data_IF_486528358434
#
_entry.id   IF_486528358434
#
_cell.length_a   1.000
_cell.length_b   1.000
_cell.length_c   1.000
_cell.angle_alpha   90.00
_cell.angle_beta   90.00
_cell.angle_gamma   90.00
#
_symmetry.space_group_name_H-M   'P 1'
#
loop_
_entity.id
_entity.type
_entity.pdbx_description
1 polymer ?
#
# COMPACT_ATOMS: atom_id res chain seq x y z
N UNK A 1 -16.96 18.53 11.19
CA UNK A 1 -18.35 18.51 11.70
C UNK A 1 -18.87 17.08 11.76
N UNK A 2 -20.19 16.86 11.57
CA UNK A 2 -20.79 15.53 11.41
C UNK A 2 -20.67 15.00 9.97
N UNK A 3 -21.23 13.80 9.70
CA UNK A 3 -21.31 13.17 8.37
C UNK A 3 -19.98 13.06 7.63
N UNK A 4 -18.86 12.93 8.34
CA UNK A 4 -17.52 12.91 7.75
C UNK A 4 -17.28 11.71 6.83
N UNK A 5 -18.06 10.64 6.98
CA UNK A 5 -18.05 9.44 6.13
C UNK A 5 -18.55 9.75 4.70
N UNK A 6 -19.51 10.67 4.59
CA UNK A 6 -20.17 11.04 3.34
C UNK A 6 -19.20 11.66 2.34
N UNK A 7 -18.33 12.56 2.80
CA UNK A 7 -17.22 13.08 2.01
C UNK A 7 -16.02 12.13 1.96
N UNK A 8 -15.79 11.30 2.99
CA UNK A 8 -14.66 10.35 3.00
C UNK A 8 -14.73 9.28 1.89
N UNK A 9 -15.93 8.95 1.41
CA UNK A 9 -16.11 8.12 0.20
C UNK A 9 -16.12 8.95 -1.10
N UNK A 10 -16.72 10.15 -1.10
CA UNK A 10 -16.85 11.00 -2.29
C UNK A 10 -15.53 11.62 -2.75
N UNK A 11 -14.72 12.16 -1.82
CA UNK A 11 -13.35 12.63 -2.12
C UNK A 11 -12.49 11.47 -2.64
N UNK A 12 -12.67 10.24 -2.13
CA UNK A 12 -12.02 9.02 -2.63
C UNK A 12 -12.45 8.71 -4.07
N UNK A 13 -13.74 8.90 -4.42
CA UNK A 13 -14.21 8.73 -5.80
C UNK A 13 -13.55 9.73 -6.76
N UNK A 14 -13.26 10.96 -6.31
CA UNK A 14 -12.48 11.96 -7.08
C UNK A 14 -11.01 11.51 -7.25
N UNK A 15 -10.45 10.88 -6.22
CA UNK A 15 -9.14 10.22 -6.27
C UNK A 15 -9.09 9.09 -7.30
N UNK A 16 -10.13 8.26 -7.36
CA UNK A 16 -10.25 7.18 -8.36
C UNK A 16 -10.46 7.71 -9.79
N UNK A 17 -11.13 8.85 -9.98
CA UNK A 17 -11.18 9.56 -11.28
C UNK A 17 -9.78 9.99 -11.73
N UNK A 18 -8.94 10.45 -10.81
CA UNK A 18 -7.58 10.89 -11.10
C UNK A 18 -6.63 9.69 -11.36
N UNK A 19 -6.77 8.64 -10.55
CA UNK A 19 -5.98 7.40 -10.63
C UNK A 19 -6.16 6.67 -11.96
N UNK A 20 -7.40 6.56 -12.47
CA UNK A 20 -7.62 5.91 -13.78
C UNK A 20 -7.19 6.84 -14.95
N UNK A 21 -7.22 8.16 -14.74
CA UNK A 21 -6.80 9.16 -15.74
C UNK A 21 -5.27 9.33 -15.87
N UNK A 22 -4.51 8.95 -14.84
CA UNK A 22 -3.04 9.05 -14.82
C UNK A 22 -2.50 10.24 -14.02
N UNK A 23 -3.30 10.83 -13.13
CA UNK A 23 -2.87 11.84 -12.15
C UNK A 23 -2.85 11.22 -10.74
N UNK A 24 -1.81 10.45 -10.44
CA UNK A 24 -1.66 9.75 -9.16
C UNK A 24 -1.35 10.75 -8.05
N UNK A 25 -0.55 11.79 -8.32
CA UNK A 25 -0.29 12.87 -7.33
C UNK A 25 -1.57 13.60 -6.91
N UNK A 26 -2.49 13.85 -7.83
CA UNK A 26 -3.84 14.34 -7.50
C UNK A 26 -4.65 13.26 -6.76
N UNK A 27 -4.53 11.97 -7.10
CA UNK A 27 -5.18 10.91 -6.33
C UNK A 27 -4.71 10.85 -4.86
N UNK A 28 -3.42 11.06 -4.56
CA UNK A 28 -2.89 10.99 -3.19
C UNK A 28 -3.55 12.03 -2.29
N UNK A 29 -3.54 13.30 -2.71
CA UNK A 29 -4.17 14.38 -1.92
C UNK A 29 -5.67 14.12 -1.72
N UNK A 30 -6.40 13.65 -2.75
CA UNK A 30 -7.82 13.28 -2.64
C UNK A 30 -8.04 12.18 -1.58
N UNK A 31 -7.18 11.16 -1.52
CA UNK A 31 -7.26 10.13 -0.47
C UNK A 31 -6.88 10.70 0.91
N UNK A 32 -5.96 11.67 0.97
CA UNK A 32 -5.51 12.32 2.21
C UNK A 32 -6.62 13.17 2.85
N UNK A 33 -7.44 13.87 2.04
CA UNK A 33 -8.66 14.55 2.52
C UNK A 33 -9.66 13.56 3.10
N UNK A 34 -9.80 12.42 2.43
CA UNK A 34 -10.70 11.33 2.81
C UNK A 34 -10.37 10.76 4.19
N UNK A 35 -9.10 10.43 4.45
CA UNK A 35 -8.64 9.85 5.73
C UNK A 35 -8.77 10.84 6.89
N UNK A 36 -8.60 12.15 6.64
CA UNK A 36 -8.80 13.19 7.65
C UNK A 36 -10.29 13.46 7.97
N UNK A 37 -11.23 12.94 7.16
CA UNK A 37 -12.66 12.94 7.48
C UNK A 37 -13.07 11.64 8.20
N UNK A 38 -12.77 10.47 7.63
CA UNK A 38 -13.07 9.16 8.22
C UNK A 38 -12.01 8.15 7.75
N UNK A 39 -11.03 7.77 8.58
CA UNK A 39 -9.95 6.87 8.19
C UNK A 39 -10.46 5.44 7.95
N UNK A 40 -10.06 4.88 6.82
CA UNK A 40 -10.43 3.54 6.34
C UNK A 40 -9.22 2.75 5.87
N UNK A 41 -9.35 1.42 5.97
CA UNK A 41 -8.50 0.49 5.20
C UNK A 41 -8.48 0.91 3.73
N UNK A 42 -9.65 1.21 3.13
CA UNK A 42 -9.74 1.52 1.69
C UNK A 42 -8.88 2.74 1.32
N UNK A 43 -9.01 3.86 2.04
CA UNK A 43 -8.29 5.08 1.70
C UNK A 43 -6.78 4.99 2.03
N UNK A 44 -6.38 4.34 3.13
CA UNK A 44 -4.95 4.13 3.44
C UNK A 44 -4.27 3.23 2.39
N UNK A 45 -4.91 2.11 2.04
CA UNK A 45 -4.36 1.13 1.10
C UNK A 45 -4.25 1.71 -0.33
N UNK A 46 -5.21 2.55 -0.73
CA UNK A 46 -5.18 3.27 -2.00
C UNK A 46 -4.18 4.45 -2.02
N UNK A 47 -4.01 5.17 -0.90
CA UNK A 47 -2.95 6.19 -0.74
C UNK A 47 -1.56 5.58 -0.89
N UNK A 48 -1.30 4.46 -0.22
CA UNK A 48 -0.06 3.70 -0.38
C UNK A 48 0.14 3.21 -1.83
N UNK A 49 -0.90 2.69 -2.49
CA UNK A 49 -0.81 2.24 -3.88
C UNK A 49 -0.48 3.38 -4.86
N UNK A 50 -0.98 4.59 -4.63
CA UNK A 50 -0.63 5.74 -5.46
C UNK A 50 0.84 6.18 -5.25
N UNK A 51 1.33 6.16 -4.01
CA UNK A 51 2.73 6.50 -3.66
C UNK A 51 3.76 5.57 -4.32
N UNK A 52 3.38 4.32 -4.61
CA UNK A 52 4.26 3.35 -5.28
C UNK A 52 4.66 3.84 -6.68
N UNK A 53 3.73 4.46 -7.42
CA UNK A 53 4.00 5.02 -8.76
C UNK A 53 4.71 6.38 -8.72
N UNK A 54 4.69 7.05 -7.57
CA UNK A 54 5.42 8.29 -7.29
C UNK A 54 6.83 8.05 -6.73
N UNK A 55 7.22 6.78 -6.52
CA UNK A 55 8.50 6.37 -5.91
C UNK A 55 8.67 6.88 -4.46
N UNK A 56 7.54 7.05 -3.76
CA UNK A 56 7.45 7.58 -2.39
C UNK A 56 7.32 6.44 -1.37
N UNK A 57 8.26 5.50 -1.43
CA UNK A 57 8.22 4.23 -0.70
C UNK A 57 8.14 4.43 0.82
N UNK A 58 8.89 5.39 1.34
CA UNK A 58 8.92 5.70 2.77
C UNK A 58 7.67 6.45 3.26
N UNK A 59 6.89 7.09 2.39
CA UNK A 59 5.53 7.55 2.69
C UNK A 59 4.54 6.39 2.58
N UNK A 60 4.72 5.50 1.60
CA UNK A 60 3.79 4.39 1.33
C UNK A 60 3.73 3.37 2.47
N UNK A 61 4.89 3.05 3.07
CA UNK A 61 4.92 2.16 4.23
C UNK A 61 4.10 2.72 5.40
N UNK A 62 4.10 4.04 5.64
CA UNK A 62 3.44 4.63 6.82
C UNK A 62 1.92 4.45 6.76
N UNK A 63 1.33 4.53 5.56
CA UNK A 63 -0.10 4.26 5.37
C UNK A 63 -0.40 2.75 5.37
N UNK A 64 0.50 1.90 4.87
CA UNK A 64 0.37 0.44 4.99
C UNK A 64 0.33 -0.01 6.46
N UNK A 65 1.15 0.59 7.34
CA UNK A 65 1.19 0.25 8.76
C UNK A 65 -0.15 0.52 9.44
N UNK A 66 -0.80 1.63 9.09
CA UNK A 66 -2.17 1.96 9.53
C UNK A 66 -3.21 0.92 9.09
N UNK A 67 -3.08 0.34 7.89
CA UNK A 67 -3.98 -0.74 7.44
C UNK A 67 -3.84 -1.98 8.35
N UNK A 68 -2.62 -2.38 8.71
CA UNK A 68 -2.40 -3.55 9.58
C UNK A 68 -2.95 -3.38 11.02
N UNK A 69 -3.20 -2.15 11.47
CA UNK A 69 -3.88 -1.86 12.74
C UNK A 69 -5.41 -2.04 12.67
N UNK A 70 -6.00 -2.02 11.46
CA UNK A 70 -7.43 -2.23 11.21
C UNK A 70 -7.73 -3.65 10.70
N UNK A 71 -6.89 -4.16 9.79
CA UNK A 71 -6.93 -5.51 9.23
C UNK A 71 -5.54 -6.17 9.37
N UNK A 72 -5.18 -6.70 10.55
CA UNK A 72 -3.97 -7.47 10.77
C UNK A 72 -4.00 -8.74 9.92
N UNK A 73 -3.30 -8.68 8.79
CA UNK A 73 -3.19 -9.74 7.79
C UNK A 73 -3.54 -9.33 6.35
N UNK A 74 -3.95 -8.08 6.11
CA UNK A 74 -4.39 -7.54 4.84
C UNK A 74 -3.35 -7.75 3.74
N UNK A 75 -3.70 -8.60 2.78
CA UNK A 75 -2.82 -9.04 1.71
C UNK A 75 -2.36 -7.86 0.84
N UNK A 76 -3.27 -6.94 0.49
CA UNK A 76 -2.94 -5.73 -0.27
C UNK A 76 -1.89 -4.87 0.45
N UNK A 77 -2.05 -4.67 1.76
CA UNK A 77 -1.11 -3.87 2.54
C UNK A 77 0.26 -4.54 2.66
N UNK A 78 0.31 -5.86 2.89
CA UNK A 78 1.56 -6.62 2.96
C UNK A 78 2.27 -6.68 1.61
N UNK A 79 1.54 -6.82 0.51
CA UNK A 79 2.09 -6.74 -0.86
C UNK A 79 2.75 -5.37 -1.12
N UNK A 80 2.11 -4.29 -0.66
CA UNK A 80 2.54 -2.90 -0.89
C UNK A 80 3.66 -2.47 0.08
N UNK A 81 3.61 -2.90 1.35
CA UNK A 81 4.69 -2.72 2.34
C UNK A 81 5.96 -3.48 1.92
N UNK A 82 5.84 -4.73 1.50
CA UNK A 82 6.95 -5.51 0.93
C UNK A 82 7.53 -4.86 -0.34
N UNK A 83 6.68 -4.36 -1.25
CA UNK A 83 7.12 -3.61 -2.44
C UNK A 83 7.90 -2.34 -2.05
N UNK A 84 7.41 -1.56 -1.09
CA UNK A 84 8.10 -0.36 -0.63
C UNK A 84 9.47 -0.68 -0.02
N UNK A 85 9.55 -1.76 0.77
CA UNK A 85 10.78 -2.27 1.37
C UNK A 85 11.81 -2.70 0.33
N UNK A 86 11.40 -3.40 -0.73
CA UNK A 86 12.24 -3.85 -1.84
C UNK A 86 12.99 -2.66 -2.46
N UNK A 87 12.32 -1.52 -2.63
CA UNK A 87 12.90 -0.28 -3.20
C UNK A 87 13.60 0.64 -2.18
N UNK A 88 13.40 0.40 -0.88
CA UNK A 88 14.11 1.05 0.23
C UNK A 88 15.34 0.27 0.72
N UNK A 89 15.64 -0.88 0.12
CA UNK A 89 16.60 -1.87 0.62
C UNK A 89 16.31 -2.36 2.04
N UNK A 90 15.02 -2.51 2.38
CA UNK A 90 14.51 -3.11 3.64
C UNK A 90 14.02 -4.55 3.43
N UNK A 91 14.63 -5.26 2.47
CA UNK A 91 14.28 -6.60 2.00
C UNK A 91 14.19 -7.64 3.13
N UNK A 92 15.02 -7.45 4.18
CA UNK A 92 15.05 -8.28 5.41
C UNK A 92 13.69 -8.38 6.11
N UNK A 93 12.89 -7.32 6.03
CA UNK A 93 11.48 -7.30 6.47
C UNK A 93 10.51 -7.75 5.36
N UNK A 94 10.81 -7.49 4.09
CA UNK A 94 9.93 -7.87 2.97
C UNK A 94 9.77 -9.38 2.79
N UNK A 95 10.83 -10.18 2.98
CA UNK A 95 10.79 -11.65 2.88
C UNK A 95 9.70 -12.22 3.81
N UNK A 96 9.71 -11.74 5.04
CA UNK A 96 8.70 -12.07 6.06
C UNK A 96 7.29 -11.67 5.61
N UNK A 97 7.10 -10.45 5.09
CA UNK A 97 5.77 -9.95 4.71
C UNK A 97 5.14 -10.74 3.55
N UNK A 98 5.94 -11.11 2.55
CA UNK A 98 5.49 -11.93 1.41
C UNK A 98 5.06 -13.33 1.86
N UNK A 99 5.78 -13.92 2.84
CA UNK A 99 5.34 -15.16 3.50
C UNK A 99 3.99 -15.01 4.25
N UNK A 100 3.68 -13.82 4.81
CA UNK A 100 2.40 -13.54 5.50
C UNK A 100 1.21 -13.40 4.54
N UNK A 101 1.51 -13.06 3.29
CA UNK A 101 0.57 -13.14 2.16
C UNK A 101 0.35 -14.60 1.74
N UNK A 102 1.43 -15.33 1.44
CA UNK A 102 1.37 -16.64 0.77
C UNK A 102 0.80 -17.74 1.66
N UNK A 103 0.80 -17.58 2.99
CA UNK A 103 0.15 -18.51 3.92
C UNK A 103 -1.39 -18.49 3.82
N UNK A 104 -1.93 -17.36 3.40
CA UNK A 104 -3.39 -17.10 3.20
C UNK A 104 -3.79 -17.19 1.73
N UNK A 105 -2.97 -16.67 0.84
CA UNK A 105 -3.22 -16.58 -0.60
C UNK A 105 -2.01 -17.10 -1.41
N UNK A 106 -1.78 -18.42 -1.48
CA UNK A 106 -0.65 -19.02 -2.20
C UNK A 106 -0.71 -18.81 -3.72
N UNK A 107 -1.84 -18.31 -4.23
CA UNK A 107 -2.06 -17.93 -5.63
C UNK A 107 -1.46 -16.56 -6.02
N UNK A 108 -1.16 -15.67 -5.06
CA UNK A 108 -0.63 -14.34 -5.34
C UNK A 108 0.71 -14.35 -6.10
N UNK A 109 0.65 -14.12 -7.41
CA UNK A 109 1.80 -13.93 -8.30
C UNK A 109 2.71 -12.80 -7.79
N UNK A 110 2.12 -11.66 -7.40
CA UNK A 110 2.87 -10.49 -6.94
C UNK A 110 3.67 -10.80 -5.67
N UNK A 111 3.16 -11.70 -4.84
CA UNK A 111 3.84 -12.19 -3.65
C UNK A 111 5.02 -13.11 -4.01
N UNK A 112 4.77 -14.23 -4.71
CA UNK A 112 5.80 -15.24 -5.00
C UNK A 112 6.87 -14.76 -6.00
N UNK A 113 6.48 -13.99 -7.03
CA UNK A 113 7.41 -13.45 -8.03
C UNK A 113 8.33 -12.37 -7.45
N UNK A 114 7.86 -11.63 -6.44
CA UNK A 114 8.70 -10.68 -5.70
C UNK A 114 9.57 -11.40 -4.67
N UNK A 115 9.08 -12.45 -4.02
CA UNK A 115 9.87 -13.26 -3.07
C UNK A 115 11.14 -13.84 -3.71
N UNK A 116 11.04 -14.36 -4.93
CA UNK A 116 12.21 -14.90 -5.66
C UNK A 116 13.29 -13.85 -5.94
N UNK A 117 12.90 -12.58 -6.07
CA UNK A 117 13.82 -11.44 -6.20
C UNK A 117 14.36 -10.97 -4.84
N UNK A 118 13.56 -11.07 -3.77
CA UNK A 118 13.97 -10.74 -2.39
C UNK A 118 14.99 -11.75 -1.87
N UNK A 119 14.73 -13.06 -2.00
CA UNK A 119 15.64 -14.11 -1.49
C UNK A 119 17.04 -14.01 -2.11
N UNK A 120 17.13 -13.68 -3.41
CA UNK A 120 18.42 -13.48 -4.07
C UNK A 120 19.05 -12.15 -3.70
N UNK A 121 18.26 -11.08 -3.55
CA UNK A 121 18.78 -9.77 -3.20
C UNK A 121 19.35 -9.75 -1.76
N UNK A 122 18.78 -10.53 -0.84
CA UNK A 122 19.35 -10.76 0.50
C UNK A 122 20.70 -11.46 0.47
N UNK A 123 20.87 -12.45 -0.40
CA UNK A 123 22.13 -13.18 -0.65
C UNK A 123 23.19 -12.29 -1.34
N UNK A 124 22.76 -11.32 -2.14
CA UNK A 124 23.60 -10.26 -2.70
C UNK A 124 23.94 -9.12 -1.69
N UNK A 125 23.05 -8.84 -0.73
CA UNK A 125 23.16 -7.73 0.24
C UNK A 125 24.12 -8.03 1.41
N UNK A 126 25.40 -8.29 1.11
CA UNK A 126 26.44 -8.65 2.09
C UNK A 126 27.33 -7.48 2.58
#
# INVERSE_FOLDING_TARGET
GPHMDYLATREKEKGNEAFNSGDYEEAVMYYTRSISALPTVVAYNNRAQAYIKLQNWNSAEQDCEKVLELEPGNVKALLRRATAYKHQNKLREAREDLKKVLKVEPDNDLAKKTLSEVERDLKNSE
#
